data_IF_394389595628
#
_entry.id   IF_394389595628
#
_cell.length_a   1.000
_cell.length_b   1.000
_cell.length_c   1.000
_cell.angle_alpha   90.00
_cell.angle_beta   90.00
_cell.angle_gamma   90.00
#
_symmetry.space_group_name_H-M   'P 1'
#
loop_
_entity.id
_entity.type
_entity.pdbx_description
1 polymer ?
#
# COMPACT_ATOMS: atom_id res chain seq x y z
N UNK A 1 -13.36 -0.20 -1.77
CA UNK A 1 -12.90 1.20 -3.50
C UNK A 1 -12.75 -0.23 -3.84
N UNK A 2 -13.34 -0.98 -4.72
CA UNK A 2 -13.26 -2.23 -5.90
C UNK A 2 -11.61 -1.93 -6.66
N UNK A 3 -10.80 -2.79 -6.15
CA UNK A 3 -9.56 -2.56 -6.81
C UNK A 3 -9.48 -3.46 -8.12
N UNK A 4 -9.69 -2.70 -9.29
CA UNK A 4 -8.94 -3.51 -10.59
C UNK A 4 -7.94 -2.96 -11.32
N UNK A 5 -7.25 -3.18 -10.82
CA UNK A 5 -5.59 -3.18 -11.34
C UNK A 5 -5.34 -4.78 -11.16
N UNK A 6 -4.54 -4.92 -12.14
CA UNK A 6 -3.65 -6.28 -11.79
C UNK A 6 -2.78 -6.05 -10.94
N UNK A 7 -1.78 -7.34 -10.37
CA UNK A 7 -0.96 -7.36 -9.33
C UNK A 7 0.16 -6.57 -9.61
N UNK A 8 1.08 -6.75 -10.85
CA UNK A 8 2.21 -5.84 -10.87
C UNK A 8 1.77 -4.03 -11.23
N UNK A 9 0.36 -3.63 -11.00
CA UNK A 9 -0.16 -2.21 -11.01
C UNK A 9 -0.30 -1.99 -9.24
N UNK A 10 -0.56 -3.10 -8.55
CA UNK A 10 -0.46 -2.87 -7.03
C UNK A 10 0.69 -2.59 -6.77
N UNK A 11 1.41 -3.44 -7.07
CA UNK A 11 3.00 -3.47 -6.72
C UNK A 11 3.42 -2.16 -6.84
N UNK A 12 3.55 -1.64 -8.26
CA UNK A 12 4.17 0.05 -7.95
C UNK A 12 3.54 0.85 -7.07
N UNK A 13 2.14 0.62 -6.92
CA UNK A 13 1.66 1.86 -6.04
C UNK A 13 2.28 1.23 -4.48
N UNK A 14 2.15 0.11 -4.06
CA UNK A 14 2.56 0.09 -2.94
C UNK A 14 3.94 0.29 -2.38
N UNK A 15 5.16 -0.11 -3.45
CA UNK A 15 6.50 0.72 -3.37
C UNK A 15 6.21 2.40 -3.40
N UNK A 16 5.44 2.92 -4.06
CA UNK A 16 4.87 4.32 -4.13
C UNK A 16 5.15 5.17 -2.75
N UNK A 17 3.93 4.33 -1.92
CA UNK A 17 3.17 4.44 -0.72
C UNK A 17 5.00 4.25 0.77
N UNK A 18 5.58 3.29 -0.08
CA UNK A 18 6.44 2.85 1.02
C UNK A 18 7.34 4.13 0.99
N UNK A 19 7.91 4.29 -0.48
CA UNK A 19 8.93 5.67 -0.31
C UNK A 19 8.30 7.01 0.17
N UNK A 20 6.47 6.63 -0.05
CA UNK A 20 6.10 8.55 0.55
C UNK A 20 6.66 8.39 2.12
N UNK A 21 6.07 7.61 2.96
CA UNK A 21 6.38 7.51 4.38
C UNK A 21 7.95 8.05 4.54
N UNK A 22 8.90 7.44 4.33
CA UNK A 22 10.06 8.25 4.04
C UNK A 22 10.42 9.51 4.27
N UNK A 23 9.34 10.50 3.28
CA UNK A 23 9.22 11.83 3.23
C UNK A 23 8.06 12.47 3.77
N UNK A 24 7.01 11.94 4.00
CA UNK A 24 6.06 12.57 4.67
C UNK A 24 5.50 12.59 6.22
N UNK A 25 5.10 13.67 6.68
CA UNK A 25 4.73 13.96 7.87
C UNK A 25 3.49 13.15 8.52
N UNK A 26 2.85 12.84 7.27
CA UNK A 26 1.39 12.05 7.29
C UNK A 26 1.81 10.45 7.59
N UNK A 27 3.05 9.82 7.64
CA UNK A 27 3.57 8.52 7.79
C UNK A 27 1.74 7.55 8.23
N UNK A 28 1.43 7.65 9.00
CA UNK A 28 0.25 6.92 9.57
C UNK A 28 -0.67 6.73 8.46
N UNK A 29 -1.33 7.64 8.22
CA UNK A 29 -2.33 7.72 6.79
C UNK A 29 -1.92 6.95 5.70
N UNK A 30 -0.36 7.33 5.49
CA UNK A 30 -0.24 6.54 4.37
C UNK A 30 -0.01 4.76 4.62
N UNK A 31 0.37 4.41 5.71
CA UNK A 31 0.20 2.86 6.07
C UNK A 31 -1.04 2.64 6.19
N UNK A 32 -1.74 3.27 7.00
CA UNK A 32 -3.47 3.15 6.48
C UNK A 32 -4.14 2.51 5.00
N UNK A 33 -3.17 3.26 4.29
CA UNK A 33 -3.92 3.29 2.86
C UNK A 33 -3.25 2.07 2.22
N UNK A 34 -1.78 2.28 2.53
CA UNK A 34 -1.08 0.74 2.13
C UNK A 34 -1.94 -0.39 2.61
N UNK A 35 -2.00 -0.87 3.78
CA UNK A 35 -2.73 -2.13 4.58
C UNK A 35 -3.64 -2.46 4.32
N UNK A 36 -4.94 -1.17 3.86
CA UNK A 36 -5.75 -1.20 3.17
C UNK A 36 -5.79 -1.88 1.76
N UNK A 37 -4.98 -1.02 0.98
CA UNK A 37 -4.62 -1.74 -0.01
C UNK A 37 -4.03 -3.83 -0.28
N UNK A 38 -3.74 -3.91 0.66
CA UNK A 38 -2.80 -5.13 0.98
C UNK A 38 -3.88 -5.94 1.37
N UNK A 39 -5.10 -5.65 2.16
CA UNK A 39 -5.89 -6.65 2.59
C UNK A 39 -7.34 -6.78 1.52
N UNK A 40 -7.41 -5.44 0.58
CA UNK A 40 -8.15 -5.57 -0.40
C UNK A 40 -8.10 -6.20 -1.73
N UNK A 41 -6.35 -6.27 -1.93
CA UNK A 41 -6.22 -6.66 -3.44
C UNK A 41 -5.66 -8.51 -2.96
N UNK A 42 -5.75 -8.98 -1.95
CA UNK A 42 -5.15 -10.19 -1.40
C UNK A 42 -3.42 -10.37 -1.54
N UNK A 43 -2.87 -9.40 -1.43
CA UNK A 43 -1.16 -9.48 -1.13
C UNK A 43 -0.58 -9.65 0.12
N UNK A 44 -1.21 -10.65 0.39
CA UNK A 44 -0.73 -11.03 1.81
C UNK A 44 0.48 -11.62 1.64
N UNK A 45 1.20 -11.75 0.90
CA UNK A 45 2.30 -11.66 0.25
C UNK A 45 3.31 -10.54 0.84
N UNK A 46 2.79 -9.72 1.13
CA UNK A 46 3.53 -8.12 1.22
C UNK A 46 3.20 -7.90 2.83
N UNK A 47 4.08 -7.35 3.60
CA UNK A 47 4.59 -7.44 5.02
C UNK A 47 3.46 -6.17 5.38
N UNK A 48 2.56 -5.90 6.04
CA UNK A 48 2.21 -4.93 6.75
C UNK A 48 2.76 -3.65 7.29
N UNK A 49 2.50 -2.39 6.95
CA UNK A 49 3.33 -1.56 8.06
C UNK A 49 2.69 -0.87 9.24
N UNK A 50 3.44 -1.00 10.18
CA UNK A 50 2.77 -0.93 11.85
C UNK A 50 3.06 0.50 12.25
#
# INVERSE_FOLDING_TARGET
>A
MDINLSKDEIIVVLDALVEGIAFDKNADDIKEVYNKIVKQAHMEEYEMLG
#
